data_IF_271687427849
#
_entry.id   IF_271687427849
#
_cell.length_a   1.000
_cell.length_b   1.000
_cell.length_c   1.000
_cell.angle_alpha   90.00
_cell.angle_beta   90.00
_cell.angle_gamma   90.00
#
_symmetry.space_group_name_H-M   'P 1'
#
loop_
_entity.id
_entity.type
_entity.pdbx_description
1 polymer ?
#
# COMPACT_ATOMS: atom_id res chain seq x y z
N UNK A 1 -22.19 -21.02 -58.34
CA UNK A 1 -21.50 -19.76 -59.04
C UNK A 1 -21.91 -18.99 -57.90
N UNK A 2 -20.14 -18.46 -57.77
CA UNK A 2 -19.85 -17.01 -57.75
C UNK A 2 -20.31 -15.97 -56.64
N UNK A 3 -19.36 -15.84 -55.56
CA UNK A 3 -18.29 -14.97 -55.46
C UNK A 3 -19.43 -13.41 -55.01
N UNK A 4 -19.46 -12.67 -54.14
CA UNK A 4 -18.49 -12.17 -52.99
C UNK A 4 -19.28 -11.23 -52.14
N UNK A 5 -18.69 -11.28 -50.89
CA UNK A 5 -19.42 -9.94 -50.52
C UNK A 5 -17.71 -9.21 -50.76
N UNK A 6 -17.54 -8.03 -51.06
CA UNK A 6 -16.39 -7.12 -51.51
C UNK A 6 -16.06 -6.76 -50.04
N UNK A 7 -14.75 -6.64 -49.67
CA UNK A 7 -13.82 -5.92 -48.97
C UNK A 7 -13.80 -4.89 -49.37
N UNK A 8 -13.99 -3.55 -48.87
CA UNK A 8 -14.05 -2.00 -49.11
C UNK A 8 -13.57 -1.14 -48.24
N UNK A 9 -12.48 -1.43 -47.55
CA UNK A 9 -11.22 -0.16 -47.93
C UNK A 9 -11.80 1.01 -47.18
N UNK A 10 -11.83 1.45 -46.36
CA UNK A 10 -10.90 2.65 -45.89
C UNK A 10 -10.23 2.77 -44.73
N UNK A 11 -9.13 3.32 -44.76
CA UNK A 11 -7.85 3.65 -43.79
C UNK A 11 -7.85 4.89 -43.89
N UNK A 12 -6.93 5.36 -42.63
CA UNK A 12 -7.54 6.00 -41.83
C UNK A 12 -7.43 7.37 -41.77
N UNK A 13 -8.20 8.14 -40.78
CA UNK A 13 -7.87 9.58 -40.62
C UNK A 13 -8.36 9.55 -39.21
N UNK A 14 -7.08 9.24 -38.73
CA UNK A 14 -7.10 9.46 -37.15
C UNK A 14 -6.67 10.97 -36.47
N UNK A 15 -7.48 11.81 -36.17
CA UNK A 15 -7.50 13.49 -36.10
C UNK A 15 -7.12 13.35 -34.63
N UNK A 16 -5.75 12.98 -34.26
CA UNK A 16 -5.35 13.12 -32.95
C UNK A 16 -5.31 15.03 -32.46
N UNK A 17 -6.37 15.46 -32.01
CA UNK A 17 -5.71 16.62 -31.43
C UNK A 17 -4.89 16.39 -30.23
N UNK A 18 -3.82 16.80 -30.35
CA UNK A 18 -2.31 16.61 -29.68
C UNK A 18 -2.61 17.92 -28.50
N UNK A 19 -3.09 17.50 -27.36
CA UNK A 19 -2.97 18.48 -26.01
C UNK A 19 -1.94 17.91 -25.92
N UNK A 20 -0.54 19.12 -26.18
CA UNK A 20 0.88 19.29 -25.13
C UNK A 20 0.58 19.38 -23.78
N UNK A 21 1.21 18.50 -22.95
CA UNK A 21 1.34 18.26 -21.72
C UNK A 21 2.97 18.60 -21.86
N UNK A 22 3.37 19.90 -22.20
CA UNK A 22 4.81 20.02 -21.65
C UNK A 22 5.12 20.08 -20.31
N UNK A 23 6.51 18.61 -20.33
CA UNK A 23 7.08 18.61 -18.52
C UNK A 23 7.27 19.63 -17.64
N UNK A 24 7.48 19.88 -16.78
CA UNK A 24 8.16 20.69 -16.07
C UNK A 24 9.61 20.60 -16.13
N UNK A 25 10.38 22.02 -16.03
CA UNK A 25 11.98 21.68 -16.28
C UNK A 25 12.74 21.44 -14.64
N UNK A 26 13.37 19.97 -14.53
CA UNK A 26 14.47 19.47 -13.99
C UNK A 26 15.73 20.06 -13.77
N UNK A 27 15.65 21.13 -13.01
CA UNK A 27 16.70 21.82 -12.23
C UNK A 27 17.47 21.02 -11.66
N UNK A 28 18.70 20.44 -11.76
CA UNK A 28 19.18 19.43 -10.25
C UNK A 28 20.83 21.17 -10.06
N UNK A 29 21.00 20.58 -8.76
CA UNK A 29 22.16 20.54 -8.25
C UNK A 29 22.52 21.66 -7.24
N UNK A 30 23.07 22.34 -6.04
CA UNK A 30 23.53 23.18 -5.55
C UNK A 30 23.77 22.94 -4.26
N UNK A 31 25.07 22.23 -3.73
CA UNK A 31 25.58 21.61 -2.92
C UNK A 31 25.85 22.68 -1.63
N UNK A 32 25.70 22.58 -0.39
CA UNK A 32 26.36 23.12 0.67
C UNK A 32 26.10 22.25 1.73
N UNK A 33 27.06 21.29 1.82
CA UNK A 33 27.85 20.46 3.40
C UNK A 33 28.78 21.62 4.35
N UNK A 34 28.74 21.83 5.21
CA UNK A 34 29.42 22.19 5.97
C UNK A 34 29.97 21.07 7.04
N UNK A 35 31.49 20.63 7.27
CA UNK A 35 31.71 19.47 7.71
C UNK A 35 31.71 19.73 9.21
N UNK A 36 31.39 18.25 9.55
CA UNK A 36 31.65 18.43 11.35
C UNK A 36 31.66 16.52 11.19
N UNK A 37 32.85 15.57 11.38
CA UNK A 37 32.88 14.53 11.35
C UNK A 37 32.70 14.02 12.94
N UNK A 38 31.69 13.39 13.68
CA UNK A 38 31.95 12.68 14.68
C UNK A 38 31.00 11.34 14.43
N UNK A 39 32.07 10.12 14.02
CA UNK A 39 31.60 8.87 13.70
C UNK A 39 31.57 8.58 15.52
N UNK A 40 30.32 8.26 15.21
CA UNK A 40 29.58 7.61 16.64
C UNK A 40 28.66 6.46 16.05
N UNK A 41 29.02 5.28 16.25
CA UNK A 41 27.96 3.96 16.10
C UNK A 41 27.27 4.08 16.90
N UNK A 42 25.93 4.71 16.30
CA UNK A 42 24.57 4.49 16.93
C UNK A 42 23.65 3.78 16.32
N UNK A 43 23.60 2.35 16.58
CA UNK A 43 22.12 1.81 16.32
C UNK A 43 21.52 2.64 15.92
N UNK A 44 20.65 1.77 14.86
CA UNK A 44 19.74 2.99 14.52
C UNK A 44 18.43 2.24 15.99
N UNK A 45 18.21 3.68 16.51
CA UNK A 45 17.40 3.93 17.27
C UNK A 45 15.98 4.39 16.15
N UNK A 46 15.16 3.01 16.30
CA UNK A 46 14.28 3.38 15.50
C UNK A 46 13.11 4.25 16.15
N UNK A 47 13.45 5.05 16.18
CA UNK A 47 12.65 6.53 16.53
C UNK A 47 11.19 6.66 15.69
N UNK A 48 10.26 5.27 15.96
CA UNK A 48 8.31 5.76 15.68
C UNK A 48 8.39 6.78 16.57
N UNK A 49 8.77 8.27 15.67
CA UNK A 49 7.71 9.10 16.00
C UNK A 49 6.59 9.03 15.49
N UNK A 50 5.45 9.16 16.72
CA UNK A 50 4.15 8.96 17.03
C UNK A 50 3.66 9.53 15.37
N UNK A 51 3.03 8.86 14.85
CA UNK A 51 2.74 8.98 13.73
C UNK A 51 1.41 9.37 13.79
N UNK A 52 0.66 10.72 13.59
CA UNK A 52 -0.23 11.64 14.40
C UNK A 52 -1.64 10.79 14.44
N UNK A 53 -1.38 10.06 16.26
CA UNK A 53 -3.00 9.27 16.22
C UNK A 53 -3.73 10.63 16.39
N UNK A 54 -4.54 10.28 14.63
CA UNK A 54 -5.69 11.17 14.90
C UNK A 54 -6.82 10.27 15.27
N UNK A 55 -7.52 10.95 16.55
CA UNK A 55 -8.73 10.64 17.23
C UNK A 55 -9.32 8.80 17.57
N UNK A 56 -8.07 8.23 17.79
CA UNK A 56 -7.69 7.37 18.14
C UNK A 56 -7.29 6.04 17.73
N UNK A 57 -6.96 6.91 16.11
CA UNK A 57 -6.30 5.89 15.23
C UNK A 57 -5.23 6.01 15.10
N UNK A 58 -4.13 5.02 14.36
CA UNK A 58 -2.71 5.47 14.41
C UNK A 58 -2.58 5.11 12.97
N UNK A 59 -1.73 5.97 11.78
CA UNK A 59 -1.15 5.54 10.88
C UNK A 59 -0.37 4.12 10.73
N UNK A 60 -0.77 3.07 9.79
CA UNK A 60 0.87 1.99 9.98
C UNK A 60 1.72 2.08 8.53
N UNK A 61 2.72 2.50 8.81
CA UNK A 61 3.70 2.82 7.44
C UNK A 61 4.23 1.98 6.82
N UNK A 62 3.94 0.34 7.04
CA UNK A 62 4.14 -0.47 6.51
C UNK A 62 2.96 -1.50 5.61
N UNK A 63 1.72 -0.69 6.18
CA UNK A 63 0.49 -1.29 5.78
C UNK A 63 -0.45 -0.36 4.59
N UNK A 64 0.41 0.96 4.84
CA UNK A 64 -0.41 2.07 4.65
C UNK A 64 -2.06 2.61 4.50
N UNK A 65 -2.44 2.11 5.79
CA UNK A 65 -3.90 2.36 6.48
C UNK A 65 -3.66 3.10 8.18
N UNK A 66 -4.67 3.78 7.75
CA UNK A 66 -5.28 4.02 9.67
C UNK A 66 -6.26 2.89 10.28
N UNK A 67 -5.51 2.53 11.20
CA UNK A 67 -5.68 1.61 12.23
C UNK A 67 -5.93 2.15 13.61
N UNK A 68 -7.04 1.49 13.98
CA UNK A 68 -7.39 1.83 15.68
C UNK A 68 -6.60 1.44 16.67
N UNK A 69 -6.23 2.44 17.74
CA UNK A 69 -5.18 1.97 18.39
C UNK A 69 -5.62 0.85 19.43
N UNK A 70 -6.82 0.27 19.60
CA UNK A 70 -6.84 -0.37 20.37
C UNK A 70 -6.46 -1.63 19.47
N UNK A 71 -6.33 -1.78 18.14
CA UNK A 71 -6.34 -2.62 17.42
C UNK A 71 -4.36 -2.93 17.11
N UNK A 72 -4.01 -2.02 17.56
CA UNK A 72 -2.09 -1.92 16.55
C UNK A 72 -1.58 -3.05 17.24
N UNK A 73 -1.48 -3.64 18.76
CA UNK A 73 -0.45 -4.80 19.08
C UNK A 73 -1.02 -6.06 18.34
N UNK A 74 -2.18 -6.25 17.49
CA UNK A 74 -3.05 -7.51 17.35
C UNK A 74 -2.82 -7.44 15.62
N UNK A 75 -2.48 -6.32 15.27
CA UNK A 75 -2.29 -5.97 13.36
C UNK A 75 -1.23 -7.10 13.35
N UNK A 76 -1.04 -7.50 12.51
CA UNK A 76 0.06 -7.69 11.53
C UNK A 76 0.06 -8.06 10.24
N UNK A 77 1.76 -7.82 9.46
CA UNK A 77 1.73 -7.59 8.25
C UNK A 77 1.69 -8.71 7.70
N UNK A 78 1.75 -10.09 8.06
CA UNK A 78 1.01 -10.90 7.45
C UNK A 78 0.19 -11.06 6.74
N UNK A 79 -0.02 -11.57 5.49
CA UNK A 79 -1.53 -11.32 4.46
C UNK A 79 -2.56 -12.37 5.58
N UNK A 80 -3.78 -12.04 5.80
CA UNK A 80 -4.85 -12.66 6.50
C UNK A 80 -5.89 -13.21 5.37
N UNK A 81 -5.22 -14.56 4.98
CA UNK A 81 -5.80 -15.68 4.21
C UNK A 81 -7.50 -15.64 4.64
N UNK A 82 -8.42 -15.26 3.83
CA UNK A 82 -10.12 -16.16 3.91
C UNK A 82 -10.11 -17.36 4.21
N UNK A 83 -9.28 -18.31 4.13
CA UNK A 83 -9.39 -19.80 5.17
C UNK A 83 -8.01 -20.24 5.03
N UNK A 84 -8.00 -21.75 5.55
CA UNK A 84 -6.82 -22.68 5.64
C UNK A 84 -7.00 -23.42 4.28
N UNK A 85 -7.26 -23.06 3.48
CA UNK A 85 -6.66 -23.95 2.54
C UNK A 85 -6.09 -22.93 1.58
N UNK A 86 -6.33 -21.64 1.58
CA UNK A 86 -6.15 -20.21 1.18
C UNK A 86 -5.04 -19.95 1.19
N UNK A 87 -4.79 -20.24 2.49
CA UNK A 87 -3.04 -20.03 3.36
C UNK A 87 -2.16 -20.90 2.53
N UNK A 88 -2.57 -22.36 2.51
CA UNK A 88 -1.64 -23.49 1.57
C UNK A 88 -1.51 -22.63 0.63
N UNK A 89 -2.09 -22.83 -0.42
CA UNK A 89 -2.36 -22.31 -1.45
C UNK A 89 -1.94 -21.07 -2.06
N UNK A 90 -1.60 -19.94 -0.67
CA UNK A 90 -1.39 -18.52 -0.96
C UNK A 90 -2.11 -18.20 -1.87
N UNK A 91 -3.64 -18.51 -1.83
CA UNK A 91 -4.36 -17.83 -2.25
C UNK A 91 -5.25 -16.50 -2.09
N UNK A 92 -6.34 -16.62 -2.22
CA UNK A 92 -7.63 -15.61 -2.28
C UNK A 92 -6.88 -14.83 -0.31
N UNK A 93 -6.51 -13.62 -0.08
CA UNK A 93 -6.97 -13.02 1.52
C UNK A 93 -7.68 -11.85 0.87
N UNK A 94 -7.87 -11.45 2.24
CA UNK A 94 -8.37 -10.60 2.51
C UNK A 94 -7.70 -9.21 2.27
N UNK A 95 -8.42 -8.43 1.12
CA UNK A 95 -8.39 -6.85 1.26
C UNK A 95 -7.60 -6.16 2.44
N UNK A 96 -6.19 -5.52 2.42
CA UNK A 96 -6.18 -4.56 3.76
C UNK A 96 -7.15 -3.61 4.20
N UNK A 97 -7.28 -3.18 5.30
CA UNK A 97 -8.62 -2.12 5.99
C UNK A 97 -9.98 -2.86 5.25
N UNK A 98 -10.38 -3.91 4.90
CA UNK A 98 -11.76 -4.29 4.43
C UNK A 98 -12.42 -4.45 5.78
N UNK A 99 -13.67 -4.58 5.95
CA UNK A 99 -14.20 -5.31 6.97
C UNK A 99 -14.24 -6.59 7.36
N UNK A 100 -13.52 -7.80 6.67
CA UNK A 100 -13.75 -8.69 6.90
C UNK A 100 -12.41 -8.79 7.66
N UNK A 101 -11.09 -8.06 6.61
CA UNK A 101 -9.74 -8.04 7.85
C UNK A 101 -10.07 -7.42 9.13
N UNK A 102 -10.32 -6.13 9.02
CA UNK A 102 -10.69 -5.73 10.34
C UNK A 102 -11.33 -6.90 11.45
N UNK A 103 -12.57 -7.17 11.14
CA UNK A 103 -13.11 -8.49 11.88
C UNK A 103 -12.00 -9.31 12.39
N UNK A 104 -10.99 -10.23 11.62
CA UNK A 104 -10.12 -10.96 12.34
C UNK A 104 -9.12 -10.45 13.19
N UNK A 105 -8.67 -9.47 12.90
CA UNK A 105 -7.98 -8.54 13.71
C UNK A 105 -8.65 -8.19 15.11
N UNK A 106 -9.89 -8.11 15.57
CA UNK A 106 -10.83 -8.14 16.14
C UNK A 106 -10.89 -9.29 17.16
N UNK A 107 -11.20 -10.51 16.45
CA UNK A 107 -11.40 -11.71 16.84
C UNK A 107 -10.05 -12.21 17.74
N UNK A 108 -8.78 -12.01 17.24
CA UNK A 108 -7.36 -11.83 17.35
C UNK A 108 -7.11 -11.54 18.67
N UNK A 109 -7.39 -10.15 18.65
CA UNK A 109 -7.68 -9.11 20.39
C UNK A 109 -8.48 -10.30 21.13
N UNK A 110 -10.13 -10.19 21.32
CA UNK A 110 -10.74 -10.95 21.86
C UNK A 110 -10.01 -12.41 22.28
N UNK A 111 -9.84 -13.27 21.67
CA UNK A 111 -8.67 -14.52 21.87
C UNK A 111 -7.79 -14.00 22.60
N UNK A 112 -6.58 -12.97 22.58
CA UNK A 112 -5.81 -12.29 23.32
C UNK A 112 -6.36 -12.35 25.18
N UNK A 113 -7.31 -11.27 24.63
CA UNK A 113 -7.58 -11.08 26.20
C UNK A 113 -8.42 -11.74 26.39
N UNK A 114 -9.13 -12.70 26.46
CA UNK A 114 -9.85 -13.96 27.23
C UNK A 114 -8.63 -15.15 27.35
N UNK A 115 -7.42 -15.07 26.76
CA UNK A 115 -6.72 -16.02 27.49
C UNK A 115 -6.14 -15.51 27.99
N UNK A 116 -5.97 -13.94 28.09
CA UNK A 116 -5.14 -13.55 29.68
C UNK A 116 -5.72 -13.24 30.89
N UNK A 117 -6.91 -13.63 31.13
CA UNK A 117 -8.01 -13.46 32.24
C UNK A 117 -8.31 -14.87 33.00
#
# INVERSE_FOLDING_TARGET
>A
MKKTRSWDNTRPTHTISTTTFDPPPRNFIGNRLPSSMTDTFHLPAITLQPILSIEGNTWHAKLGILIPDNLLPYVTEDPIYVSKRQEKLKGKQHALSSKAWLAVIKEYKEYAERNLA
#
